data_IF_251301918163
#
_entry.id   IF_251301918163
#
_cell.length_a   1.000
_cell.length_b   1.000
_cell.length_c   1.000
_cell.angle_alpha   90.00
_cell.angle_beta   90.00
_cell.angle_gamma   90.00
#
_symmetry.space_group_name_H-M   'P 1'
#
loop_
_entity.id
_entity.type
_entity.pdbx_description
1 polymer ?
#
# COMPACT_ATOMS: atom_id res chain seq x y z
N UNK A 1 -0.11 33.00 -48.63
CA UNK A 1 0.24 31.78 -47.75
C UNK A 1 1.23 31.38 -46.90
N UNK A 2 0.46 31.14 -45.93
CA UNK A 2 1.45 31.75 -44.28
C UNK A 2 2.07 30.07 -44.30
N UNK A 3 3.13 30.00 -44.23
CA UNK A 3 4.22 28.38 -44.60
C UNK A 3 3.83 27.62 -43.24
N UNK A 4 3.84 26.82 -43.43
CA UNK A 4 3.36 25.32 -42.27
C UNK A 4 4.59 25.41 -40.90
N UNK A 5 5.35 26.28 -40.94
CA UNK A 5 6.45 26.54 -40.23
C UNK A 5 6.29 27.04 -38.99
N UNK A 6 4.71 28.03 -39.01
CA UNK A 6 4.89 28.67 -37.34
C UNK A 6 3.68 28.13 -36.76
N UNK A 7 3.38 26.89 -37.38
CA UNK A 7 2.16 26.52 -36.13
C UNK A 7 3.36 25.47 -35.11
N UNK A 8 3.98 25.10 -35.39
CA UNK A 8 5.11 24.06 -34.72
C UNK A 8 5.90 24.46 -33.18
N UNK A 9 5.55 26.01 -33.65
CA UNK A 9 6.20 27.11 -32.07
C UNK A 9 5.28 27.12 -30.87
N UNK A 10 4.65 27.00 -31.47
CA UNK A 10 3.02 27.32 -30.30
C UNK A 10 2.74 25.88 -29.40
N UNK A 11 3.04 24.91 -30.18
CA UNK A 11 2.33 23.54 -29.18
C UNK A 11 3.52 22.77 -28.82
N UNK A 12 5.10 23.05 -28.82
CA UNK A 12 6.23 22.33 -28.27
C UNK A 12 7.15 22.64 -27.37
N UNK A 13 6.29 23.61 -26.44
CA UNK A 13 6.91 23.99 -24.93
C UNK A 13 5.18 23.97 -24.08
N UNK A 14 4.51 22.92 -23.76
CA UNK A 14 4.03 22.69 -22.57
C UNK A 14 5.45 22.10 -21.45
N UNK A 15 6.38 22.95 -20.67
CA UNK A 15 6.79 21.78 -19.90
C UNK A 15 5.59 21.13 -19.23
N UNK A 16 6.06 19.93 -18.94
CA UNK A 16 5.30 18.88 -18.01
C UNK A 16 5.46 19.04 -16.86
N UNK A 17 4.66 19.64 -16.27
CA UNK A 17 5.37 20.54 -14.78
C UNK A 17 5.22 19.18 -14.22
N UNK A 18 6.02 18.41 -13.58
CA UNK A 18 6.54 16.38 -13.27
C UNK A 18 6.13 17.33 -11.56
N UNK A 19 4.62 17.65 -10.90
CA UNK A 19 4.97 17.71 -9.67
C UNK A 19 5.32 16.76 -8.94
N UNK A 20 5.91 17.09 -8.00
CA UNK A 20 6.79 16.10 -7.78
C UNK A 20 5.55 16.02 -5.94
N UNK A 21 5.45 14.79 -5.98
CA UNK A 21 4.43 14.71 -4.66
C UNK A 21 5.24 14.04 -3.39
N UNK A 22 5.20 14.54 -2.38
CA UNK A 22 6.11 13.87 -1.41
C UNK A 22 4.88 12.90 -0.41
N UNK A 23 5.23 11.51 -0.08
CA UNK A 23 4.20 10.81 0.66
C UNK A 23 4.88 10.62 1.95
N UNK A 24 4.03 10.54 2.65
CA UNK A 24 4.52 10.60 4.27
C UNK A 24 3.55 9.83 5.24
N UNK A 25 4.01 8.23 5.88
CA UNK A 25 3.28 7.79 6.75
C UNK A 25 2.40 8.84 7.94
N UNK A 26 1.46 8.55 8.59
CA UNK A 26 0.84 9.33 9.59
C UNK A 26 0.23 8.67 10.52
N UNK A 27 0.16 7.40 10.03
CA UNK A 27 -0.46 6.43 11.14
C UNK A 27 -0.38 5.18 10.71
N UNK A 28 -0.11 4.08 11.60
CA UNK A 28 -0.28 2.61 11.46
C UNK A 28 -1.18 2.33 12.71
N UNK A 29 -2.44 0.93 11.91
CA UNK A 29 -3.27 0.39 13.03
C UNK A 29 -3.44 -0.75 12.37
N UNK A 30 -3.11 -1.77 13.45
CA UNK A 30 -2.90 -3.47 13.14
C UNK A 30 -3.79 -3.95 14.44
N UNK A 31 -4.91 -4.89 13.75
CA UNK A 31 -5.35 -5.76 14.81
C UNK A 31 -5.25 -6.94 14.07
N UNK A 32 -5.32 -7.68 15.16
CA UNK A 32 -6.10 -9.18 14.85
C UNK A 32 -7.12 -9.54 16.03
N UNK A 33 -7.99 -10.03 15.42
CA UNK A 33 -9.42 -10.55 15.26
C UNK A 33 -9.54 -11.87 15.95
N UNK A 34 -8.31 -12.99 15.11
CA UNK A 34 -8.35 -13.80 16.14
C UNK A 34 -6.72 -14.04 16.39
N UNK A 35 -6.66 -13.92 17.79
CA UNK A 35 -5.56 -14.23 18.55
C UNK A 35 -5.05 -15.65 18.59
N UNK A 36 -6.37 -16.46 18.27
CA UNK A 36 -5.82 -17.91 17.95
C UNK A 36 -4.84 -17.69 16.48
N UNK A 37 -5.13 -17.08 15.56
CA UNK A 37 -4.62 -17.29 14.67
C UNK A 37 -3.77 -16.65 14.26
N UNK A 38 -3.39 -15.55 14.57
CA UNK A 38 -2.26 -14.22 14.71
C UNK A 38 -2.41 -13.54 16.03
N UNK A 39 -0.82 -13.30 16.25
CA UNK A 39 -0.72 -12.49 17.35
C UNK A 39 0.04 -11.08 16.60
N UNK A 40 0.62 -9.84 17.03
CA UNK A 40 0.97 -8.80 16.34
C UNK A 40 2.22 -8.38 17.33
N UNK A 41 3.41 -8.23 17.46
CA UNK A 41 4.38 -8.01 18.00
C UNK A 41 4.74 -6.75 17.79
N UNK A 42 4.69 -6.39 16.45
CA UNK A 42 5.34 -4.71 16.62
C UNK A 42 4.57 -4.05 15.56
N UNK A 43 3.71 -2.72 15.81
CA UNK A 43 3.08 -1.87 14.55
C UNK A 43 2.67 -0.73 14.91
N UNK A 44 4.17 -0.29 14.15
CA UNK A 44 4.38 1.20 14.18
C UNK A 44 5.16 1.88 13.89
N UNK A 45 5.09 3.22 13.88
CA UNK A 45 6.07 4.11 12.82
C UNK A 45 6.97 4.88 13.86
N UNK A 46 8.41 4.88 12.85
CA UNK A 46 9.53 5.42 13.41
C UNK A 46 9.45 6.83 12.73
N UNK A 47 9.90 7.96 13.42
CA UNK A 47 10.46 8.93 13.17
C UNK A 47 11.93 8.92 13.07
N UNK A 48 12.42 8.65 12.05
CA UNK A 48 14.39 8.23 11.82
C UNK A 48 15.08 9.94 11.85
N UNK A 49 14.60 10.99 10.82
CA UNK A 49 15.15 12.12 10.95
C UNK A 49 13.54 13.18 10.31
N UNK A 50 13.93 14.23 10.04
CA UNK A 50 13.03 15.35 9.77
C UNK A 50 12.26 14.80 8.21
N UNK A 51 11.10 14.60 7.84
CA UNK A 51 10.11 14.25 7.45
C UNK A 51 10.43 12.87 6.42
N UNK A 52 11.34 12.00 7.55
CA UNK A 52 11.17 10.88 7.06
C UNK A 52 10.79 9.75 8.25
N UNK A 53 9.71 9.05 7.58
CA UNK A 53 9.10 8.46 8.64
C UNK A 53 9.25 6.96 8.23
N UNK A 54 9.39 5.88 8.71
CA UNK A 54 9.06 4.36 8.24
C UNK A 54 8.48 3.84 8.86
N UNK A 55 7.62 2.24 8.22
CA UNK A 55 6.93 1.54 9.24
C UNK A 55 7.70 0.52 9.35
N UNK A 56 7.20 -0.30 10.59
CA UNK A 56 7.18 -1.82 10.77
C UNK A 56 6.43 -2.38 11.74
N UNK A 57 6.25 -3.45 11.07
CA UNK A 57 5.34 -4.44 11.50
C UNK A 57 5.64 -6.05 11.35
N UNK A 58 5.21 -6.45 12.55
CA UNK A 58 5.83 -7.84 13.13
C UNK A 58 4.53 -8.49 13.67
N UNK A 59 4.07 -9.56 13.01
CA UNK A 59 3.25 -10.80 13.20
C UNK A 59 3.62 -12.27 13.53
N UNK A 60 3.19 -12.75 14.63
CA UNK A 60 3.38 -14.11 14.59
C UNK A 60 1.79 -15.08 14.11
N UNK A 61 2.09 -15.85 13.06
CA UNK A 61 0.74 -16.29 12.87
C UNK A 61 1.19 -17.67 13.38
N UNK A 62 -0.19 -18.07 14.42
CA UNK A 62 0.24 -19.44 15.50
C UNK A 62 -0.50 -20.27 15.01
N UNK A 63 -1.66 -20.58 13.82
CA UNK A 63 -2.56 -20.93 13.39
C UNK A 63 -3.16 -20.94 11.84
N UNK A 64 -2.27 -21.50 10.88
CA UNK A 64 -3.05 -21.32 9.64
C UNK A 64 -4.27 -22.08 9.74
N UNK A 65 -5.31 -21.64 8.76
CA UNK A 65 -6.56 -22.41 8.84
C UNK A 65 -6.27 -23.12 7.69
N UNK A 66 -6.99 -24.33 7.83
CA UNK A 66 -6.86 -25.34 6.78
C UNK A 66 -8.01 -25.15 5.43
N UNK A 67 -7.60 -24.06 4.66
CA UNK A 67 -8.20 -23.66 3.35
C UNK A 67 -7.26 -21.67 2.96
N UNK A 68 -8.70 -21.14 1.85
CA UNK A 68 -8.11 -20.40 1.74
C UNK A 68 -8.39 -19.32 2.41
N UNK A 69 -7.10 -18.54 2.80
CA UNK A 69 -7.09 -17.12 3.48
C UNK A 69 -7.32 -16.03 2.09
N UNK A 70 -8.68 -15.14 2.88
CA UNK A 70 -9.15 -14.56 1.75
C UNK A 70 -8.05 -12.75 1.90
N UNK A 71 -7.54 -12.11 0.78
CA UNK A 71 -7.49 -10.41 1.60
C UNK A 71 -8.20 -9.48 0.55
N UNK A 72 -8.40 -8.56 1.55
CA UNK A 72 -9.38 -7.34 0.48
C UNK A 72 -7.93 -5.74 0.86
N UNK A 73 -7.78 -5.53 0.04
CA UNK A 73 -6.94 -4.63 0.04
C UNK A 73 -8.02 -3.32 -0.77
N UNK A 74 -7.82 -2.13 0.03
CA UNK A 74 -9.11 -1.03 -0.01
C UNK A 74 -8.16 0.37 0.20
N UNK A 75 -8.35 1.45 -0.56
CA UNK A 75 -7.31 2.26 -1.19
C UNK A 75 -8.68 3.53 -0.63
N UNK A 76 -8.55 3.85 0.09
CA UNK A 76 -9.39 5.41 1.16
C UNK A 76 -8.96 6.65 0.61
N UNK A 77 -9.70 7.74 0.32
CA UNK A 77 -9.62 8.96 0.82
C UNK A 77 -10.25 9.93 1.88
N UNK A 78 -9.54 11.18 2.69
CA UNK A 78 -9.80 11.47 4.01
C UNK A 78 -10.62 12.28 2.88
N UNK A 79 -12.31 12.62 3.61
CA UNK A 79 -13.17 13.42 3.20
C UNK A 79 -13.98 14.02 4.35
N UNK A 80 -15.27 13.60 4.53
CA UNK A 80 -15.91 13.47 5.76
C UNK A 80 -15.76 12.03 6.22
N UNK A 81 -14.63 12.00 6.59
CA UNK A 81 -14.24 10.34 6.70
C UNK A 81 -13.19 9.70 5.83
N UNK A 82 -12.92 8.69 5.95
CA UNK A 82 -12.45 7.56 4.89
C UNK A 82 -13.30 7.23 4.33
N UNK A 83 -13.31 7.68 3.08
CA UNK A 83 -14.34 7.30 1.78
C UNK A 83 -13.66 5.87 0.61
N UNK A 84 -14.56 4.98 0.30
CA UNK A 84 -13.69 4.21 -0.71
C UNK A 84 -13.03 5.29 -1.68
N UNK A 85 -12.30 4.75 -2.48
CA UNK A 85 -11.50 5.86 -3.43
C UNK A 85 -11.50 5.24 -4.77
N UNK A 86 -10.09 4.56 -5.55
CA UNK A 86 -10.04 4.02 -6.37
C UNK A 86 -9.91 2.54 -6.63
N UNK A 87 -9.51 1.37 -5.85
CA UNK A 87 -9.04 0.40 -5.40
C UNK A 87 -9.90 -0.33 -4.28
N UNK A 88 -10.60 -1.26 -4.39
CA UNK A 88 -11.06 -1.96 -3.23
C UNK A 88 -11.21 -3.37 -4.20
N UNK A 89 -10.16 -4.07 -3.80
CA UNK A 89 -9.84 -5.91 -4.44
C UNK A 89 -9.83 -6.78 -3.36
N UNK A 90 -10.39 -7.73 -3.86
CA UNK A 90 -10.90 -8.77 -3.19
C UNK A 90 -10.28 -10.17 -3.83
N UNK A 91 -9.14 -10.53 -3.08
CA UNK A 91 -8.52 -11.58 -3.28
C UNK A 91 -9.23 -12.94 -2.52
N UNK A 92 -9.42 -14.11 -3.36
CA UNK A 92 -10.34 -15.43 -2.41
C UNK A 92 -8.90 -15.61 -1.73
N UNK A 93 -7.70 -15.99 -2.49
CA UNK A 93 -6.36 -17.21 -1.89
C UNK A 93 -5.05 -15.84 -1.93
N UNK A 94 -4.95 -15.48 -0.66
CA UNK A 94 -3.35 -15.24 -0.71
C UNK A 94 -2.19 -15.86 -0.69
N UNK A 95 -2.46 -17.03 -0.74
CA UNK A 95 -1.24 -17.78 -1.47
C UNK A 95 -1.37 -17.87 -3.28
N UNK A 96 -2.42 -18.37 -3.82
CA UNK A 96 -2.54 -18.39 -5.19
C UNK A 96 -2.17 -17.05 -5.94
N UNK A 97 -3.07 -15.85 -4.98
CA UNK A 97 -1.82 -14.70 -5.29
C UNK A 97 -0.64 -14.37 -4.92
N UNK A 98 0.12 -14.75 -4.50
CA UNK A 98 2.08 -14.68 -4.01
C UNK A 98 2.58 -15.42 -5.30
N UNK A 99 1.92 -16.82 -5.79
CA UNK A 99 2.23 -17.33 -6.77
C UNK A 99 2.00 -16.55 -8.18
N UNK A 100 0.79 -16.21 -8.23
CA UNK A 100 0.33 -15.93 -9.86
C UNK A 100 0.27 -14.68 -10.04
N UNK A 101 0.72 -13.79 -9.08
CA UNK A 101 0.90 -11.81 -8.99
C UNK A 101 -0.16 -11.82 -9.73
N UNK A 102 -1.58 -11.79 -10.00
CA UNK A 102 -2.46 -11.28 -11.04
C UNK A 102 -3.39 -10.25 -11.03
N UNK A 103 -3.00 -8.87 -9.74
CA UNK A 103 -3.40 -8.15 -9.58
C UNK A 103 -2.32 -6.85 -9.89
N UNK A 104 -2.63 -6.44 -10.81
CA UNK A 104 -1.57 -4.73 -10.84
C UNK A 104 -1.46 -3.89 -9.52
N UNK A 105 -2.39 -3.73 -8.79
CA UNK A 105 -2.84 -2.47 -7.49
C UNK A 105 -1.38 -3.15 -6.69
N UNK A 106 -2.16 -4.33 -6.21
CA UNK A 106 -1.30 -5.92 -5.06
C UNK A 106 0.47 -5.76 -5.74
N UNK A 107 0.36 -5.77 -6.87
CA UNK A 107 1.79 -5.95 -7.48
C UNK A 107 2.60 -4.14 -6.80
N UNK A 108 1.93 -3.77 -7.03
CA UNK A 108 2.56 -2.36 -7.08
C UNK A 108 2.78 -2.32 -5.39
N UNK A 109 1.93 -2.14 -4.56
CA UNK A 109 2.20 -2.48 -2.95
C UNK A 109 3.34 -3.45 -2.58
N UNK A 110 3.26 -4.83 -2.85
CA UNK A 110 4.21 -5.28 -2.61
C UNK A 110 5.28 -5.53 -3.20
N UNK A 111 5.56 -4.99 -4.24
CA UNK A 111 6.69 -5.09 -4.85
C UNK A 111 7.84 -3.65 -4.35
N UNK A 112 7.09 -2.67 -3.70
CA UNK A 112 7.01 -1.75 -3.06
C UNK A 112 7.95 -2.18 -1.65
N UNK A 113 7.23 -2.91 -1.17
CA UNK A 113 7.91 -4.00 -0.01
C UNK A 113 9.86 -4.06 -0.37
N UNK A 114 9.66 -4.93 -1.54
CA UNK A 114 11.28 -5.30 -1.96
C UNK A 114 11.74 -6.80 -0.88
N UNK A 115 13.04 -6.02 -0.60
CA UNK A 115 13.65 -7.42 0.67
C UNK A 115 13.16 -6.69 2.13
N UNK A 116 12.36 -5.60 2.40
CA UNK A 116 12.12 -5.35 3.76
C UNK A 116 11.00 -6.28 4.37
N UNK A 117 10.40 -7.61 3.62
CA UNK A 117 9.46 -8.26 3.97
C UNK A 117 9.56 -9.52 3.49
N UNK A 118 9.27 -10.35 4.44
CA UNK A 118 9.69 -12.43 4.36
C UNK A 118 8.38 -12.66 4.13
N UNK A 119 7.48 -12.47 3.31
CA UNK A 119 6.49 -13.12 2.87
C UNK A 119 6.52 -12.55 1.46
N UNK A 120 6.97 -13.45 0.94
CA UNK A 120 7.14 -13.40 -0.95
C UNK A 120 6.64 -14.89 -1.71
N UNK A 121 6.57 -15.97 -0.78
CA UNK A 121 5.77 -16.88 -1.78
C UNK A 121 4.95 -17.84 -0.64
N UNK A 122 4.38 -18.89 -0.97
CA UNK A 122 3.79 -19.49 0.26
C UNK A 122 4.52 -20.64 0.00
N UNK A 123 4.91 -21.40 1.14
CA UNK A 123 4.08 -21.16 2.93
C UNK A 123 4.64 -19.99 3.41
N UNK A 124 3.37 -19.66 4.11
CA UNK A 124 3.44 -17.87 4.71
C UNK A 124 4.40 -18.39 5.84
N UNK A 125 5.66 -17.64 6.55
CA UNK A 125 6.53 -17.65 7.14
C UNK A 125 5.67 -18.01 8.50
N UNK A 126 6.19 -18.65 9.76
CA UNK A 126 5.49 -18.20 11.01
C UNK A 126 5.44 -16.79 11.77
N UNK A 127 6.67 -15.94 11.27
CA UNK A 127 6.91 -14.52 11.79
C UNK A 127 6.90 -13.57 10.42
N UNK A 128 5.89 -12.80 10.48
CA UNK A 128 5.71 -12.36 9.40
C UNK A 128 6.80 -10.89 9.74
N UNK A 129 7.05 -10.15 8.57
CA UNK A 129 8.24 -9.13 9.36
C UNK A 129 8.22 -8.24 7.90
N UNK A 130 7.91 -6.80 8.80
CA UNK A 130 7.94 -6.40 7.55
C UNK A 130 8.94 -4.82 8.01
N UNK A 131 10.17 -4.56 8.14
CA UNK A 131 11.08 -3.91 8.56
C UNK A 131 11.18 -2.21 7.72
N UNK A 132 11.48 -1.18 8.55
CA UNK A 132 11.89 -0.13 8.26
C UNK A 132 11.67 0.37 7.12
N UNK A 133 10.13 -0.08 6.56
CA UNK A 133 9.84 0.57 5.00
C UNK A 133 9.40 1.60 5.39
N UNK A 134 10.49 2.31 4.14
CA UNK A 134 9.98 3.89 3.70
C UNK A 134 9.51 3.97 2.41
N UNK A 135 8.13 5.26 2.65
CA UNK A 135 7.35 4.95 1.73
C UNK A 135 7.93 4.88 0.37
N UNK A 136 7.52 4.75 -1.21
CA UNK A 136 8.36 3.96 -2.16
C UNK A 136 7.75 5.62 -2.95
N UNK A 137 8.59 6.77 -3.18
CA UNK A 137 7.72 7.75 -3.97
C UNK A 137 7.76 7.45 -5.27
N UNK A 138 8.93 6.78 -5.73
CA UNK A 138 8.42 5.94 -7.45
C UNK A 138 7.33 5.45 -7.37
N UNK A 139 7.03 4.35 -6.58
CA UNK A 139 5.99 4.13 -6.60
C UNK A 139 4.24 5.20 -6.74
N UNK A 140 4.60 5.91 -6.18
CA UNK A 140 3.22 7.34 -6.69
C UNK A 140 3.18 7.63 -8.20
N UNK A 141 4.08 7.41 -8.76
CA UNK A 141 4.34 7.79 -10.21
C UNK A 141 3.73 6.94 -11.20
N UNK A 142 3.41 5.53 -10.20
CA UNK A 142 2.68 4.63 -11.24
C UNK A 142 1.07 4.56 -10.59
N UNK A 143 1.15 5.71 -9.62
CA UNK A 143 -0.78 5.79 -8.86
C UNK A 143 -1.36 6.82 -9.17
N UNK A 144 -2.02 7.34 -10.29
CA UNK A 144 -2.74 8.70 -10.06
C UNK A 144 -3.47 9.13 -8.93
N UNK A 145 -2.75 9.52 -8.15
CA UNK A 145 -3.25 9.74 -6.78
C UNK A 145 -3.27 11.24 -6.72
N UNK A 146 -4.12 12.13 -6.43
CA UNK A 146 -4.36 13.25 -6.38
C UNK A 146 -3.79 14.05 -5.14
N UNK A 147 -3.76 15.10 -4.22
CA UNK A 147 -2.90 15.51 -3.03
C UNK A 147 -3.98 15.26 -2.08
N UNK A 148 -3.74 15.00 -0.96
CA UNK A 148 -4.97 14.88 0.39
C UNK A 148 -3.93 13.40 0.77
N UNK A 149 -4.92 13.37 2.36
CA UNK A 149 -4.79 12.26 2.98
C UNK A 149 -6.00 10.88 2.38
N UNK A 150 -4.90 9.79 2.95
CA UNK A 150 -5.21 8.65 2.24
C UNK A 150 -4.94 7.36 3.35
N UNK A 151 -5.61 6.04 2.91
CA UNK A 151 -5.73 4.86 4.33
C UNK A 151 -5.81 3.98 3.10
N UNK A 152 -4.68 2.89 3.16
CA UNK A 152 -4.60 1.82 2.73
C UNK A 152 -5.06 0.39 3.75
N UNK A 153 -6.30 0.16 3.75
CA UNK A 153 -6.68 -1.42 4.51
C UNK A 153 -6.66 -2.86 4.18
N UNK A 154 -5.91 -3.14 4.53
CA UNK A 154 -5.75 -4.40 4.31
C UNK A 154 -6.79 -5.69 5.43
N UNK A 155 -7.70 -6.01 4.93
CA UNK A 155 -7.68 -7.42 5.67
C UNK A 155 -8.03 -8.74 5.13
N UNK A 156 -7.69 -9.31 6.15
CA UNK A 156 -7.79 -10.87 6.25
C UNK A 156 -8.65 -11.63 6.98
N UNK A 157 -9.09 -12.73 5.82
CA UNK A 157 -10.30 -13.48 6.52
C UNK A 157 -10.48 -14.82 6.02
N UNK A 158 -11.30 -15.48 6.82
CA UNK A 158 -11.74 -16.94 6.66
C UNK A 158 -12.83 -17.39 6.73
N UNK A 159 -13.68 -17.77 5.58
CA UNK A 159 -14.85 -17.92 5.48
C UNK A 159 -15.93 -16.63 5.90
N UNK A 160 -15.19 -15.86 5.92
CA UNK A 160 -16.50 -14.30 6.16
C UNK A 160 -15.63 -13.57 7.64
N UNK A 161 -15.07 -14.71 8.58
CA UNK A 161 -14.71 -13.89 9.80
C UNK A 161 -13.49 -13.40 9.62
N UNK A 162 -13.38 -11.97 10.15
CA UNK A 162 -11.84 -11.47 9.84
C UNK A 162 -10.98 -11.78 11.17
N UNK A 163 -9.46 -12.02 10.41
CA UNK A 163 -8.89 -12.64 11.01
C UNK A 163 -7.80 -11.88 11.84
N UNK A 164 -7.23 -10.54 10.82
CA UNK A 164 -6.49 -9.87 10.87
C UNK A 164 -6.66 -8.74 10.10
N UNK A 165 -6.11 -7.75 10.71
CA UNK A 165 -6.58 -5.93 9.86
C UNK A 165 -5.08 -5.22 10.04
N UNK A 166 -4.66 -4.51 9.24
CA UNK A 166 -3.73 -3.84 8.61
C UNK A 166 -4.28 -2.71 8.07
N UNK A 167 -4.47 -1.22 8.90
CA UNK A 167 -4.49 0.24 8.01
C UNK A 167 -3.60 0.75 8.40
N UNK A 168 -2.41 1.57 6.96
CA UNK A 168 -1.91 2.28 6.91
C UNK A 168 -2.60 3.71 6.06
N UNK A 169 -1.80 4.60 7.18
CA UNK A 169 -2.69 5.93 7.13
C UNK A 169 -1.62 7.03 5.92
N UNK A 170 -1.50 7.74 5.83
CA UNK A 170 -0.61 8.33 4.68
C UNK A 170 -1.40 9.67 3.85
N UNK A 171 -0.10 11.18 3.38
CA UNK A 171 -0.18 11.96 3.20
C UNK A 171 0.27 12.06 1.94
N UNK A 172 -0.27 13.07 0.82
CA UNK A 172 0.41 13.44 -0.35
C UNK A 172 0.34 14.86 -0.40
N UNK A 173 1.18 15.50 -0.57
CA UNK A 173 1.72 16.74 -0.46
C UNK A 173 2.26 17.01 -1.89
N UNK A 174 2.59 18.45 -2.15
CA UNK A 174 3.27 18.99 -3.54
C UNK A 174 4.58 19.27 -2.11
N UNK A 175 5.88 18.76 -3.56
CA UNK A 175 7.35 19.01 -3.25
C UNK A 175 7.35 20.62 -2.65
N UNK A 176 7.94 20.98 -2.06
CA UNK A 176 8.01 22.41 -1.38
C UNK A 176 9.44 22.67 -1.33
#
# INVERSE_FOLDING_TARGET
MATLTELFLLFGLWPILQVQGVAKFTNIECLSADENFTTISLCRLYAVKRDVVEMSLRANILRWPKGQVSMRMQLLKKASGYKPFLYNICQSDVCEYLEKRNHPFINIILSSFGNRTNVNKCPIPPEIVLEHFRFPVKVLDMMPLPFGDYGLFTTFSFHRAELAQVKVYFTLTEYR
#
